data_IF_106244989503
#
_entry.id   IF_106244989503
#
_cell.length_a   1.000
_cell.length_b   1.000
_cell.length_c   1.000
_cell.angle_alpha   90.00
_cell.angle_beta   90.00
_cell.angle_gamma   90.00
#
_symmetry.space_group_name_H-M   'P 1'
#
loop_
_entity.id
_entity.type
_entity.pdbx_description
1 polymer ?
#
# COMPACT_ATOMS: atom_id res chain seq x y z
N UNK A 1 -15.32 -17.18 -55.04
CA UNK A 1 -14.12 -16.75 -54.88
C UNK A 1 -14.56 -16.43 -53.10
N UNK A 2 -13.84 -16.85 -52.67
CA UNK A 2 -13.39 -17.08 -50.82
C UNK A 2 -12.66 -15.52 -50.20
N UNK A 3 -13.62 -14.92 -49.32
CA UNK A 3 -12.58 -14.43 -47.76
C UNK A 3 -13.09 -15.28 -46.73
N UNK A 4 -11.77 -16.09 -46.87
CA UNK A 4 -11.77 -16.46 -44.88
C UNK A 4 -11.17 -15.65 -43.72
N UNK A 5 -12.12 -14.61 -43.25
CA UNK A 5 -11.76 -13.98 -42.55
C UNK A 5 -11.32 -14.90 -40.86
N UNK A 6 -9.72 -15.35 -41.26
CA UNK A 6 -9.26 -15.93 -40.13
C UNK A 6 -8.87 -15.01 -38.92
N UNK A 7 -9.30 -15.06 -37.75
CA UNK A 7 -9.07 -14.10 -36.64
C UNK A 7 -8.17 -14.89 -36.21
N UNK A 8 -7.38 -14.61 -36.09
CA UNK A 8 -5.70 -15.12 -35.48
C UNK A 8 -5.97 -14.96 -34.48
N UNK A 9 -5.82 -15.41 -33.43
CA UNK A 9 -5.74 -15.62 -32.24
C UNK A 9 -3.94 -16.19 -32.20
N UNK A 10 -3.70 -15.09 -31.46
CA UNK A 10 -1.65 -15.12 -31.52
C UNK A 10 -1.79 -15.69 -30.50
N UNK A 11 -1.41 -17.18 -30.20
CA UNK A 11 -1.09 -18.29 -29.32
C UNK A 11 -0.63 -17.84 -28.71
N UNK A 12 -0.02 -16.69 -27.91
CA UNK A 12 0.96 -16.24 -27.08
C UNK A 12 1.55 -18.01 -25.74
N UNK A 13 1.76 -18.48 -26.23
CA UNK A 13 2.62 -19.59 -25.59
C UNK A 13 4.53 -19.03 -24.82
N UNK A 14 4.61 -18.46 -24.78
CA UNK A 14 5.91 -17.94 -24.17
C UNK A 14 5.83 -17.74 -22.65
N UNK A 15 6.70 -17.81 -21.53
CA UNK A 15 6.55 -17.13 -20.26
C UNK A 15 6.51 -15.94 -20.29
N UNK A 16 5.48 -15.75 -19.49
CA UNK A 16 5.24 -14.50 -18.73
C UNK A 16 5.71 -13.65 -17.87
N UNK A 17 6.67 -12.84 -18.27
CA UNK A 17 7.04 -12.10 -16.37
C UNK A 17 6.14 -11.78 -15.56
N UNK A 18 6.49 -12.49 -14.18
CA UNK A 18 6.00 -12.41 -13.25
C UNK A 18 5.14 -10.43 -12.86
N UNK A 19 4.06 -10.23 -12.70
CA UNK A 19 3.55 -8.66 -12.43
C UNK A 19 4.56 -8.04 -11.27
N UNK A 20 4.60 -6.97 -11.47
CA UNK A 20 5.35 -6.00 -10.48
C UNK A 20 4.33 -5.93 -9.13
N UNK A 21 4.73 -6.40 -8.07
CA UNK A 21 4.04 -6.65 -6.83
C UNK A 21 4.33 -5.59 -5.68
N UNK A 22 4.54 -5.05 -4.58
CA UNK A 22 4.47 -4.55 -3.54
C UNK A 22 3.84 -4.49 -2.25
N UNK A 23 4.29 -4.27 -0.98
CA UNK A 23 3.52 -4.50 0.31
C UNK A 23 3.01 -3.60 0.65
N UNK A 24 1.75 -3.92 1.21
CA UNK A 24 0.43 -3.04 1.56
C UNK A 24 0.07 -3.51 3.23
N UNK A 25 0.50 -2.46 4.35
CA UNK A 25 0.60 -2.81 5.60
C UNK A 25 -1.05 -2.30 5.95
N UNK A 26 -1.75 -3.08 6.25
CA UNK A 26 -3.00 -2.99 7.45
C UNK A 26 -3.49 -3.49 8.56
N UNK A 27 -4.55 -3.52 8.88
CA UNK A 27 -5.34 -4.28 9.93
C UNK A 27 -6.40 -4.80 9.37
N UNK A 28 -7.12 -4.65 8.21
CA UNK A 28 -8.29 -5.10 6.93
C UNK A 28 -8.03 -6.87 7.04
N UNK A 29 -9.00 -7.35 7.30
CA UNK A 29 -8.96 -8.64 7.10
C UNK A 29 -9.84 -8.81 5.74
N UNK A 30 -9.20 -8.98 5.03
CA UNK A 30 -9.12 -9.19 3.19
C UNK A 30 -8.26 -10.43 2.63
N UNK A 31 -8.91 -10.83 1.55
CA UNK A 31 -8.32 -12.53 1.04
C UNK A 31 -7.82 -11.92 -0.21
N UNK A 32 -6.79 -12.82 -0.62
CA UNK A 32 -6.48 -12.76 -1.79
C UNK A 32 -7.21 -13.06 -2.98
N UNK A 33 -6.97 -12.34 -3.90
CA UNK A 33 -8.74 -11.74 -5.04
C UNK A 33 -9.12 -10.65 -4.71
N UNK A 34 -9.39 -10.43 -3.19
CA UNK A 34 -10.40 -8.72 -3.35
C UNK A 34 -9.26 -7.87 -3.61
N UNK A 35 -9.52 -6.46 -3.28
CA UNK A 35 -9.10 -5.00 -3.57
C UNK A 35 -9.34 -4.01 -2.33
N UNK A 36 -8.58 -4.23 -1.98
CA UNK A 36 -7.75 -2.64 -1.14
C UNK A 36 -8.33 -1.10 -2.07
N UNK A 37 -9.41 -0.64 -1.55
CA UNK A 37 -9.72 0.56 -2.37
C UNK A 37 -9.47 1.72 -1.15
N UNK A 38 -9.63 2.61 -1.91
CA UNK A 38 -9.65 4.29 -0.69
C UNK A 38 -10.98 4.89 -0.14
N UNK A 39 -11.19 5.47 1.07
CA UNK A 39 -12.32 5.52 1.51
C UNK A 39 -12.34 5.09 2.77
N UNK A 40 -13.12 4.70 3.66
CA UNK A 40 -13.81 4.72 4.95
C UNK A 40 -12.76 4.20 5.81
N UNK A 41 -11.77 2.64 5.23
CA UNK A 41 -11.10 2.12 6.22
C UNK A 41 -9.42 1.99 5.95
N UNK A 42 -9.65 3.13 5.29
CA UNK A 42 -7.88 3.89 5.53
C UNK A 42 -6.95 3.47 6.62
N UNK A 43 -5.85 3.01 7.06
CA UNK A 43 -4.80 3.21 7.89
C UNK A 43 -4.76 4.46 8.90
N UNK A 44 -5.25 5.41 9.10
CA UNK A 44 -5.43 6.57 10.02
C UNK A 44 -6.45 7.49 10.44
N UNK A 45 -7.74 6.38 10.60
CA UNK A 45 -9.07 6.51 11.34
C UNK A 45 -9.32 8.00 11.54
N UNK A 46 -9.90 8.30 11.07
CA UNK A 46 -10.89 9.61 10.55
C UNK A 46 -11.30 10.07 9.59
N UNK A 47 -10.29 9.53 8.57
CA UNK A 47 -11.25 10.10 7.54
C UNK A 47 -12.30 9.42 6.39
N UNK A 48 -13.28 9.77 6.91
CA UNK A 48 -14.64 9.97 5.51
C UNK A 48 -13.38 10.63 4.72
N UNK A 49 -13.35 9.76 3.47
CA UNK A 49 -12.54 10.16 2.46
C UNK A 49 -11.05 10.11 1.92
N UNK A 50 -10.19 9.21 3.02
CA UNK A 50 -9.46 9.12 2.53
C UNK A 50 -8.74 8.64 0.76
N UNK A 51 -8.38 9.77 0.07
CA UNK A 51 -8.14 9.89 -1.10
C UNK A 51 -7.07 8.47 -1.73
N UNK A 52 -5.97 8.44 -0.95
CA UNK A 52 -5.21 7.84 -1.73
C UNK A 52 -4.80 5.86 -0.51
N UNK A 53 -4.70 4.74 -1.09
CA UNK A 53 -4.10 3.75 -0.75
C UNK A 53 -2.43 3.90 -1.18
N UNK A 54 -2.06 3.47 0.20
CA UNK A 54 -0.39 3.40 0.09
C UNK A 54 0.36 1.57 0.29
N UNK A 55 1.19 1.95 -0.42
CA UNK A 55 2.14 0.68 -0.86
C UNK A 55 3.50 1.00 -0.92
N UNK A 56 4.27 -0.19 -0.43
CA UNK A 56 5.96 -0.01 -0.63
C UNK A 56 6.73 -0.93 -1.43
N UNK A 57 7.47 -1.04 -1.80
CA UNK A 57 8.71 -1.56 -2.89
C UNK A 57 9.75 -2.12 -1.25
N UNK A 58 9.58 -1.80 0.29
CA UNK A 58 10.29 -2.22 0.95
C UNK A 58 9.59 -2.88 2.49
N UNK A 59 9.98 -3.90 2.96
CA UNK A 59 8.97 -4.46 3.55
C UNK A 59 8.90 -3.36 5.14
N UNK A 60 9.66 -2.97 5.44
CA UNK A 60 9.91 -2.56 6.60
C UNK A 60 9.05 -1.31 6.69
N UNK A 61 8.70 -0.44 5.50
CA UNK A 61 7.53 0.53 5.30
C UNK A 61 6.56 -0.39 5.48
N UNK A 62 5.95 -1.29 5.36
CA UNK A 62 4.75 -2.13 5.14
C UNK A 62 4.51 -2.55 6.45
N UNK A 63 5.79 -2.62 7.12
CA UNK A 63 5.92 -3.23 8.15
C UNK A 63 4.65 -2.46 9.55
N UNK A 64 5.45 -1.05 9.27
CA UNK A 64 5.10 0.51 9.94
C UNK A 64 3.72 0.76 9.86
N UNK A 65 3.61 0.53 7.99
CA UNK A 65 1.98 0.70 7.48
C UNK A 65 0.60 -0.48 8.44
N UNK A 66 1.01 -1.41 9.26
CA UNK A 66 0.62 -2.30 9.72
C UNK A 66 0.59 -2.35 10.84
N UNK A 67 1.42 -1.77 11.78
CA UNK A 67 1.49 -1.45 13.25
C UNK A 67 1.05 -0.32 13.74
N UNK A 68 0.90 0.90 12.39
CA UNK A 68 0.56 2.26 12.49
C UNK A 68 -0.95 2.16 11.89
N UNK A 69 -1.31 1.21 11.67
CA UNK A 69 -3.08 1.16 10.74
C UNK A 69 -4.17 1.66 12.04
N UNK A 70 -4.96 2.20 12.10
CA UNK A 70 -5.94 2.37 12.54
C UNK A 70 -6.75 1.10 13.61
N UNK A 71 -7.54 0.77 14.26
CA UNK A 71 -8.46 -0.03 15.06
C UNK A 71 -7.51 -0.93 15.34
N UNK A 72 -8.23 -2.43 15.91
CA UNK A 72 -7.19 -3.64 17.01
C UNK A 72 -7.44 -4.54 16.45
N UNK A 73 -7.72 -4.77 14.78
CA UNK A 73 -7.70 -5.81 14.35
C UNK A 73 -6.26 -6.12 14.26
N UNK A 74 -5.92 -7.39 13.91
CA UNK A 74 -4.40 -7.96 13.53
C UNK A 74 -4.11 -7.00 12.41
N UNK A 75 -2.94 -7.13 12.77
CA UNK A 75 -1.79 -6.19 11.81
C UNK A 75 -1.26 -7.41 10.73
N UNK A 76 -1.84 -6.98 9.28
CA UNK A 76 -1.10 -7.61 8.42
C UNK A 76 -0.42 -6.56 7.20
N UNK A 77 0.05 -7.88 6.64
CA UNK A 77 1.10 -7.53 5.49
C UNK A 77 0.43 -7.80 3.91
N UNK A 78 -0.10 -7.70 3.05
CA UNK A 78 -0.63 -8.14 1.57
C UNK A 78 0.08 -7.80 0.73
N UNK A 79 0.76 -8.92 -0.31
CA UNK A 79 1.26 -8.47 -1.36
C UNK A 79 0.04 -7.90 -2.38
N UNK A 80 0.68 -7.07 -3.10
CA UNK A 80 -0.49 -6.01 -4.13
C UNK A 80 -0.17 -5.87 -5.52
N UNK A 81 -0.97 -5.92 -5.74
CA UNK A 81 -0.56 -5.36 -7.24
C UNK A 81 -1.58 -4.10 -7.47
N UNK A 82 -1.12 -3.42 -8.03
CA UNK A 82 -1.85 -1.57 -8.41
C UNK A 82 -2.68 -2.22 -9.96
N UNK A 83 -3.83 -1.87 -9.50
CA UNK A 83 -4.72 -1.60 -11.03
C UNK A 83 -4.56 -0.13 -11.38
N UNK A 84 -3.61 0.48 -11.11
CA UNK A 84 -3.73 2.02 -12.13
C UNK A 84 -2.15 2.67 -11.37
N UNK A 85 -1.76 4.13 -12.02
CA UNK A 85 -0.80 4.80 -11.97
C UNK A 85 -0.51 4.74 -10.09
N UNK A 86 0.72 4.71 -9.94
CA UNK A 86 1.28 4.86 -8.45
C UNK A 86 2.27 6.05 -8.79
N UNK A 87 2.25 6.98 -7.25
CA UNK A 87 3.03 7.79 -7.67
C UNK A 87 3.82 7.84 -6.24
N UNK A 88 5.02 8.57 -6.01
CA UNK A 88 5.92 8.68 -4.59
C UNK A 88 5.06 9.52 -3.31
N UNK A 89 5.44 8.59 -2.16
CA UNK A 89 4.60 9.25 -1.31
C UNK A 89 5.30 10.62 -0.53
N UNK A 90 4.69 11.61 -0.90
CA UNK A 90 5.20 12.68 -0.56
C UNK A 90 5.22 13.35 1.09
N UNK A 91 4.45 11.91 1.99
CA UNK A 91 5.22 12.28 3.33
C UNK A 91 6.73 11.80 3.83
N UNK A 92 6.77 10.85 2.86
CA UNK A 92 8.10 9.91 2.78
C UNK A 92 9.30 10.23 1.65
N UNK A 93 9.10 11.19 0.88
CA UNK A 93 9.82 11.30 0.09
C UNK A 93 10.17 12.77 -0.16
N UNK A 94 11.68 13.12 -0.27
CA UNK A 94 12.55 14.46 -0.30
C UNK A 94 12.06 15.38 1.01
N UNK A 95 11.88 14.40 2.28
CA UNK A 95 11.64 15.13 3.58
C UNK A 95 13.23 15.04 4.39
N UNK A 96 13.67 14.03 5.07
CA UNK A 96 14.32 13.72 6.08
C UNK A 96 15.88 13.32 5.25
N UNK A 97 15.82 12.63 4.25
CA UNK A 97 16.28 12.05 2.84
C UNK A 97 15.95 12.03 1.89
N UNK A 98 16.84 12.91 0.89
CA UNK A 98 16.49 12.53 -0.36
C UNK A 98 16.30 11.63 -1.44
N UNK A 99 15.58 12.04 -2.41
CA UNK A 99 14.69 10.72 -3.15
C UNK A 99 13.33 9.80 -2.14
N UNK A 100 13.32 8.29 -2.45
CA UNK A 100 12.37 7.69 -1.92
C UNK A 100 12.86 6.42 -1.83
N UNK A 101 13.62 6.83 -0.38
CA UNK A 101 15.07 5.77 0.07
C UNK A 101 14.03 4.75 0.66
N UNK A 102 12.50 4.93 1.61
CA UNK A 102 11.59 3.73 1.69
C UNK A 102 11.28 2.90 0.66
N UNK A 103 11.09 3.73 -0.62
CA UNK A 103 10.37 2.86 -1.92
C UNK A 103 8.45 3.34 -1.60
N UNK A 104 8.29 4.27 -0.82
CA UNK A 104 6.70 4.08 -0.33
C UNK A 104 6.13 5.07 -1.67
N UNK A 105 4.75 4.75 -1.46
CA UNK A 105 4.24 5.14 -2.81
C UNK A 105 2.73 5.03 -2.65
N UNK A 106 1.72 5.91 -3.28
CA UNK A 106 0.69 5.96 -3.35
C UNK A 106 -0.55 6.23 -4.35
N UNK A 107 -1.40 5.74 -4.44
CA UNK A 107 -2.52 5.52 -5.87
C UNK A 107 -3.59 6.05 -5.01
N UNK A 108 -4.64 6.57 -6.32
CA UNK A 108 -6.16 6.43 -6.13
C UNK A 108 -6.84 5.30 -6.71
N UNK A 109 -5.98 4.81 -7.45
CA UNK A 109 -6.50 3.24 -7.97
C UNK A 109 -6.90 1.94 -7.06
N UNK A 110 -7.64 1.26 -7.05
CA UNK A 110 -7.62 0.25 -6.13
C UNK A 110 -6.43 -0.62 -6.32
N UNK A 111 -6.22 -1.40 -5.52
CA UNK A 111 -4.85 -2.70 -5.35
C UNK A 111 -5.13 -3.53 -5.21
N UNK A 112 -4.99 -4.94 -6.38
CA UNK A 112 -5.70 -6.58 -5.92
C UNK A 112 -4.46 -7.31 -5.09
N UNK A 113 -5.07 -7.82 -4.23
CA UNK A 113 -4.43 -9.05 -3.12
C UNK A 113 -3.94 -9.87 -3.91
N UNK A 114 -2.88 -10.38 -3.97
CA UNK A 114 -2.19 -11.50 -4.80
C UNK A 114 -1.67 -12.33 -3.59
N UNK A 115 -1.33 -12.18 -2.64
CA UNK A 115 -1.17 -13.18 -1.37
C UNK A 115 -1.18 -11.89 -0.10
N UNK A 116 -0.46 -13.25 1.23
CA UNK A 116 -0.23 -12.20 2.38
C UNK A 116 1.34 -12.44 2.85
N UNK A 117 1.93 -11.51 3.18
CA UNK A 117 3.47 -11.82 4.05
C UNK A 117 2.95 -12.49 5.19
N UNK A 118 3.56 -13.80 5.43
CA UNK A 118 3.24 -14.72 6.82
C UNK A 118 4.56 -14.14 7.83
N UNK A 119 4.82 -14.58 8.95
CA UNK A 119 6.31 -14.78 9.52
C UNK A 119 7.19 -13.65 9.67
N UNK A 120 6.66 -12.51 9.08
CA UNK A 120 7.52 -11.21 9.29
C UNK A 120 7.32 -10.77 11.01
N UNK A 121 8.48 -9.93 11.56
CA UNK A 121 8.73 -9.59 12.79
C UNK A 121 8.56 -7.98 12.80
N UNK A 122 7.94 -7.97 13.78
CA UNK A 122 7.59 -6.17 13.80
C UNK A 122 8.50 -5.62 14.76
N UNK A 123 8.60 -4.56 14.89
CA UNK A 123 9.33 -3.59 15.39
C UNK A 123 9.09 -3.52 17.25
N UNK A 124 10.11 -3.17 17.59
CA UNK A 124 9.99 -3.55 19.29
C UNK A 124 8.61 -2.73 19.87
N UNK A 125 7.82 -2.96 20.63
CA UNK A 125 6.68 -2.42 21.15
C UNK A 125 7.17 -1.06 21.53
N UNK A 126 8.18 -0.40 22.47
CA UNK A 126 8.48 0.46 22.38
C UNK A 126 8.88 1.26 21.59
N UNK A 127 9.09 0.87 20.49
CA UNK A 127 9.63 1.78 18.97
C UNK A 127 8.48 2.30 18.25
N UNK A 128 7.43 1.13 18.32
CA UNK A 128 5.66 1.55 17.83
C UNK A 128 5.28 2.19 18.87
N UNK A 129 5.16 2.72 19.90
CA UNK A 129 4.90 3.47 20.77
C UNK A 129 5.35 4.74 20.56
N UNK A 130 6.46 4.95 20.85
CA UNK A 130 7.22 5.98 20.50
C UNK A 130 7.11 6.76 19.22
N UNK A 131 6.39 6.26 17.91
CA UNK A 131 6.48 6.71 16.79
C UNK A 131 4.83 7.38 16.64
N UNK A 132 3.79 6.45 17.50
CA UNK A 132 2.83 6.96 17.48
C UNK A 132 2.33 7.86 18.20
N UNK A 133 3.37 8.42 19.59
CA UNK A 133 3.56 9.34 20.39
C UNK A 133 4.18 10.71 19.22
N UNK A 134 5.24 10.21 19.02
CA UNK A 134 5.57 11.62 17.91
C UNK A 134 4.43 12.33 16.87
N UNK A 135 3.75 10.75 16.08
CA UNK A 135 2.49 10.99 14.97
C UNK A 135 1.58 11.92 15.65
N UNK A 136 1.21 11.92 17.08
CA UNK A 136 0.26 12.27 17.81
C UNK A 136 0.38 14.00 18.42
N UNK A 137 2.14 13.94 18.27
CA UNK A 137 2.62 15.24 18.49
C UNK A 137 2.84 15.85 17.65
N UNK A 138 3.25 15.52 16.38
CA UNK A 138 3.08 16.91 15.46
C UNK A 138 1.41 16.79 15.11
N UNK A 139 0.32 16.35 14.92
CA UNK A 139 -0.84 16.62 14.97
C UNK A 139 -1.64 17.59 16.15
N UNK A 140 -1.17 17.48 16.76
CA UNK A 140 -1.59 18.50 17.73
C UNK A 140 -0.75 20.12 18.05
N UNK A 141 0.30 19.87 16.88
CA UNK A 141 1.04 20.94 16.40
C UNK A 141 0.89 21.91 15.29
N UNK A 142 -0.53 21.09 14.71
CA UNK A 142 -1.57 21.30 13.43
C UNK A 142 -0.27 20.56 11.73
N UNK A 143 0.77 20.02 12.31
CA UNK A 143 1.32 19.42 11.13
C UNK A 143 0.69 18.44 10.62
N UNK A 144 -0.09 18.12 9.64
CA UNK A 144 -0.63 17.82 9.05
C UNK A 144 -0.04 16.66 7.68
N UNK A 145 -0.58 15.44 7.50
CA UNK A 145 0.00 14.81 6.20
C UNK A 145 -0.40 15.32 5.07
N UNK A 146 0.85 15.43 4.50
CA UNK A 146 0.32 15.89 2.81
C UNK A 146 -0.31 14.87 2.21
N UNK A 147 -1.19 13.77 2.42
CA UNK A 147 -2.19 12.76 2.54
C UNK A 147 -3.53 13.30 2.34
N UNK A 148 -3.55 14.08 2.83
CA UNK A 148 -4.93 14.46 3.85
C UNK A 148 -5.80 15.83 2.64
N UNK A 149 -5.05 16.12 1.50
CA UNK A 149 -5.39 17.46 0.22
C UNK A 149 -6.31 16.87 -0.80
#
# INVERSE_FOLDING_TARGET
MEKNNNNKKSNDQGATPFAQTYFHGTRSDLNPGEFIKAGFNSNFGQRKNAKYIFLSATLDAAIWGAELAFGEQRERIYLVEPTGPIEDDPDLTDKKFPGNPTKSYRSTHPFRIVGEVTGWQGHAPEQVKAMKEALAGLKEQGINSLNDE
#
